data_IF_960667694804
#
_entry.id   IF_960667694804
#
_cell.length_a   1.000
_cell.length_b   1.000
_cell.length_c   1.000
_cell.angle_alpha   90.00
_cell.angle_beta   90.00
_cell.angle_gamma   90.00
#
_symmetry.space_group_name_H-M   'P 1'
#
loop_
_entity.id
_entity.type
_entity.pdbx_description
1 polymer ?
#
# COMPACT_ATOMS: atom_id res chain seq x y z
N UNK A 1 -10.21 71.75 -19.96
CA UNK A 1 -10.41 70.42 -20.14
C UNK A 1 -10.38 69.15 -19.99
N UNK A 2 -11.31 68.75 -19.66
CA UNK A 2 -11.95 67.44 -18.97
C UNK A 2 -10.92 65.91 -19.44
N UNK A 3 -10.22 65.16 -18.73
CA UNK A 3 -9.96 63.62 -18.52
C UNK A 3 -9.61 62.93 -17.38
N UNK A 4 -9.91 61.88 -17.04
CA UNK A 4 -11.07 61.32 -16.22
C UNK A 4 -10.09 60.26 -15.50
N UNK A 5 -11.53 59.83 -14.41
CA UNK A 5 -10.66 58.75 -13.85
C UNK A 5 -10.96 57.07 -14.37
N UNK A 6 -10.06 56.55 -13.95
CA UNK A 6 -9.95 54.92 -14.15
C UNK A 6 -8.62 54.58 -13.66
N UNK A 7 -8.31 53.26 -13.08
CA UNK A 7 -9.12 52.12 -12.91
C UNK A 7 -8.03 51.66 -11.42
N UNK A 8 -8.70 50.96 -10.52
CA UNK A 8 -8.34 49.34 -9.65
C UNK A 8 -7.28 49.62 -8.96
N UNK A 9 -7.26 49.78 -7.74
CA UNK A 9 -6.72 48.39 -6.50
C UNK A 9 -7.42 46.98 -6.61
N UNK A 10 -6.50 46.33 -7.29
CA UNK A 10 -6.72 44.49 -7.14
C UNK A 10 -5.54 43.86 -6.13
N UNK A 11 -6.00 44.35 -4.89
CA UNK A 11 -5.42 43.75 -4.17
C UNK A 11 -5.89 42.46 -4.19
N UNK A 12 -4.64 41.48 -4.23
CA UNK A 12 -4.80 40.28 -4.74
C UNK A 12 -5.36 39.19 -3.63
N UNK A 13 -6.62 38.72 -3.75
CA UNK A 13 -7.66 37.72 -2.77
C UNK A 13 -6.73 36.20 -3.25
N UNK A 14 -5.74 36.36 -2.35
CA UNK A 14 -4.83 35.48 -1.66
C UNK A 14 -6.14 34.20 -1.58
N UNK A 15 -6.64 33.68 -2.25
CA UNK A 15 -7.40 32.29 -2.07
C UNK A 15 -6.49 31.32 -1.63
N UNK A 16 -5.55 31.37 -0.31
CA UNK A 16 -5.19 29.73 0.05
C UNK A 16 -6.06 28.66 -0.20
N UNK A 17 -6.01 28.28 -1.47
CA UNK A 17 -7.14 26.55 -1.30
C UNK A 17 -6.10 25.80 -0.26
N UNK A 18 -6.74 25.75 0.78
CA UNK A 18 -6.64 24.85 1.51
C UNK A 18 -7.08 23.34 0.69
N UNK A 19 -5.77 22.83 0.12
CA UNK A 19 -6.11 21.64 -0.78
C UNK A 19 -5.36 20.89 0.62
N UNK A 20 -7.09 20.28 1.24
CA UNK A 20 -7.33 19.02 1.91
C UNK A 20 -6.92 18.08 1.23
N UNK A 21 -5.41 17.66 1.69
CA UNK A 21 -5.05 16.49 1.79
C UNK A 21 -5.87 15.55 1.96
N UNK A 22 -6.90 14.58 0.89
CA UNK A 22 -7.38 13.63 0.62
C UNK A 22 -6.79 12.51 1.69
N UNK A 23 -6.88 11.99 2.66
CA UNK A 23 -6.60 10.65 3.34
C UNK A 23 -7.37 10.03 3.35
N UNK A 24 -6.55 8.65 3.47
CA UNK A 24 -6.69 7.54 3.02
C UNK A 24 -8.44 7.19 4.57
N UNK A 25 -9.42 6.34 3.94
CA UNK A 25 -9.86 5.66 5.51
C UNK A 25 -9.02 5.27 6.37
N UNK A 26 -9.29 6.15 7.81
CA UNK A 26 -8.71 5.66 9.16
C UNK A 26 -8.27 4.30 8.95
N UNK A 27 -9.20 3.26 9.12
CA UNK A 27 -9.25 2.27 9.37
C UNK A 27 -8.34 1.24 8.61
N UNK A 28 -8.30 1.74 7.03
CA UNK A 28 -6.98 1.32 6.18
C UNK A 28 -6.11 1.59 6.56
N UNK A 29 -5.45 2.98 6.52
CA UNK A 29 -4.44 3.77 7.66
C UNK A 29 -3.86 3.16 8.60
N UNK A 30 -4.64 2.68 9.50
CA UNK A 30 -4.18 1.78 10.65
C UNK A 30 -3.85 0.90 10.40
N UNK A 31 -4.97 0.15 9.14
CA UNK A 31 -4.54 -1.64 9.12
C UNK A 31 -2.98 -1.55 8.76
N UNK A 32 -2.61 -0.83 7.42
CA UNK A 32 -1.80 -0.50 6.99
C UNK A 32 -0.14 -0.31 8.33
N UNK A 33 -0.66 0.41 9.34
CA UNK A 33 -0.26 0.86 10.62
C UNK A 33 0.46 -0.46 11.30
N UNK A 34 -0.32 -1.17 11.50
CA UNK A 34 -0.43 -2.40 12.58
C UNK A 34 0.05 -3.83 11.57
N UNK A 35 -0.16 -3.75 10.20
CA UNK A 35 0.77 -4.71 9.72
C UNK A 35 2.03 -4.32 9.64
N UNK A 36 2.40 -3.86 9.21
CA UNK A 36 3.76 -2.67 9.22
C UNK A 36 4.51 -3.02 10.36
N UNK A 37 3.78 -2.90 11.58
CA UNK A 37 4.70 -3.16 12.69
C UNK A 37 5.13 -4.62 13.10
N UNK A 38 3.59 -5.24 12.83
CA UNK A 38 3.75 -7.02 12.96
C UNK A 38 4.68 -7.92 12.03
N UNK A 39 4.98 -6.94 10.51
CA UNK A 39 6.23 -7.73 9.83
C UNK A 39 7.28 -7.27 9.88
N UNK A 40 7.48 -5.96 10.39
CA UNK A 40 9.04 -5.89 11.19
C UNK A 40 9.30 -6.38 12.24
N UNK A 41 8.41 -6.65 13.19
CA UNK A 41 8.73 -7.67 14.43
C UNK A 41 8.61 -9.24 14.27
N UNK A 42 8.37 -9.78 13.50
CA UNK A 42 8.18 -10.92 13.44
C UNK A 42 9.62 -11.76 13.07
N UNK A 43 9.76 -12.42 13.03
CA UNK A 43 11.52 -13.58 13.06
C UNK A 43 10.83 -14.79 12.02
N UNK A 44 11.17 -14.44 10.72
CA UNK A 44 10.96 -15.26 9.82
C UNK A 44 11.95 -16.77 9.48
N UNK A 45 11.33 -18.06 8.96
CA UNK A 45 12.45 -18.91 9.37
C UNK A 45 12.11 -19.52 7.99
N UNK A 46 10.80 -19.88 7.92
CA UNK A 46 10.03 -20.86 6.54
C UNK A 46 10.14 -20.08 5.25
N UNK A 47 10.88 -19.91 4.59
CA UNK A 47 10.60 -18.99 3.30
C UNK A 47 11.15 -20.38 2.16
N UNK A 48 9.55 -19.91 1.14
CA UNK A 48 9.72 -21.11 -0.05
C UNK A 48 9.09 -20.70 -0.92
N UNK A 49 10.30 -20.23 -2.08
CA UNK A 49 10.02 -19.64 -3.29
C UNK A 49 10.18 -20.60 -4.38
N UNK A 50 9.32 -20.57 -5.55
CA UNK A 50 9.23 -20.85 -7.04
C UNK A 50 9.45 -19.89 -7.39
N UNK A 51 9.10 -20.26 -8.83
CA UNK A 51 9.67 -19.27 -9.91
C UNK A 51 8.02 -18.06 -10.29
N UNK A 52 6.91 -18.41 -9.59
CA UNK A 52 6.04 -17.38 -9.67
C UNK A 52 5.43 -17.28 -8.29
N UNK A 53 5.37 -17.91 -7.05
CA UNK A 53 5.19 -17.08 -5.66
C UNK A 53 6.70 -17.49 -4.66
N UNK A 54 6.19 -16.49 -3.90
CA UNK A 54 7.52 -16.88 -2.68
C UNK A 54 6.16 -16.76 -1.25
N UNK A 55 6.19 -17.62 -0.73
CA UNK A 55 6.02 -17.82 0.55
C UNK A 55 6.26 -17.40 2.00
N UNK A 56 6.63 -17.01 2.79
CA UNK A 56 7.16 -16.66 3.96
C UNK A 56 6.43 -17.47 5.78
N UNK A 57 7.16 -17.55 6.21
CA UNK A 57 6.08 -17.70 7.65
C UNK A 57 7.20 -17.11 9.17
N UNK A 58 6.09 -16.68 9.91
CA UNK A 58 7.01 -16.86 11.50
C UNK A 58 7.01 -17.76 12.31
N UNK A 59 8.57 -17.60 12.64
CA UNK A 59 8.63 -18.71 13.83
C UNK A 59 7.91 -19.20 14.98
N UNK A 60 6.81 -18.25 15.52
CA UNK A 60 5.95 -18.22 16.26
C UNK A 60 4.83 -19.04 15.46
N UNK A 61 4.29 -19.01 14.14
CA UNK A 61 3.46 -19.23 13.25
C UNK A 61 2.38 -18.21 13.28
N UNK A 62 2.43 -17.18 13.69
CA UNK A 62 1.90 -15.89 14.21
C UNK A 62 1.28 -14.96 12.61
N UNK A 63 2.39 -14.81 11.88
CA UNK A 63 2.23 -14.34 10.60
C UNK A 63 2.64 -15.59 8.92
N UNK A 64 1.90 -14.96 8.32
CA UNK A 64 1.87 -15.98 6.69
C UNK A 64 1.83 -14.94 5.73
N UNK A 65 2.82 -15.18 5.07
CA UNK A 65 3.04 -13.96 3.56
C UNK A 65 2.99 -14.65 2.27
N UNK A 66 2.50 -14.44 1.05
CA UNK A 66 2.25 -15.28 0.16
C UNK A 66 2.01 -14.39 -1.38
N UNK A 67 3.87 -13.83 -1.58
CA UNK A 67 3.77 -13.12 -2.55
C UNK A 67 3.35 -14.10 -3.94
N UNK A 68 2.33 -13.38 -4.82
CA UNK A 68 2.25 -14.38 -5.95
C UNK A 68 2.60 -13.63 -7.41
N UNK A 69 3.27 -13.69 -8.59
CA UNK A 69 3.23 -13.12 -9.30
C UNK A 69 2.14 -13.25 -10.41
N UNK A 70 1.71 -12.33 -11.13
CA UNK A 70 -0.17 -12.48 -11.80
C UNK A 70 -0.27 -12.90 -12.35
N UNK A 71 -1.22 -14.15 -13.09
CA UNK A 71 -1.31 -14.59 -14.18
C UNK A 71 -1.48 -13.93 -15.57
N UNK A 72 -1.01 -14.70 -16.48
CA UNK A 72 -1.13 -13.68 -18.07
C UNK A 72 -2.43 -12.96 -18.07
N UNK A 73 -3.34 -13.61 -17.62
CA UNK A 73 -5.04 -12.97 -17.76
C UNK A 73 -4.83 -12.19 -16.11
N UNK A 74 -4.18 -12.34 -15.48
CA UNK A 74 -4.87 -10.86 -14.40
C UNK A 74 -3.87 -9.76 -14.73
N UNK A 75 -3.04 -10.27 -15.01
CA UNK A 75 -1.95 -9.08 -15.97
C UNK A 75 -2.40 -7.96 -16.95
N UNK A 76 -3.29 -8.94 -17.62
CA UNK A 76 -4.21 -8.43 -19.18
C UNK A 76 -5.41 -7.40 -18.72
N UNK A 77 -6.09 -8.10 -17.89
CA UNK A 77 -7.55 -7.87 -17.59
C UNK A 77 -7.94 -6.49 -15.78
N UNK A 78 -6.43 -7.11 -15.25
CA UNK A 78 -7.04 -6.82 -14.32
C UNK A 78 -5.61 -5.68 -13.33
N UNK A 79 -4.78 -5.55 -14.81
CA UNK A 79 -3.67 -4.62 -14.23
C UNK A 79 -2.52 -5.13 -13.51
N UNK A 80 -3.02 -6.54 -12.60
CA UNK A 80 -1.98 -6.75 -11.52
C UNK A 80 -0.97 -7.56 -12.21
N UNK A 81 0.31 -6.99 -11.35
CA UNK A 81 1.80 -7.46 -11.24
C UNK A 81 2.26 -8.36 -10.58
N UNK A 82 1.86 -8.29 -9.06
CA UNK A 82 1.71 -8.99 -7.75
C UNK A 82 0.27 -9.00 -7.27
N UNK A 83 0.32 -10.27 -6.30
CA UNK A 83 -0.86 -10.22 -5.50
C UNK A 83 0.00 -10.77 -3.98
N UNK A 84 -0.14 -9.80 -3.34
CA UNK A 84 0.20 -10.34 -1.56
C UNK A 84 -0.95 -10.73 -0.53
N UNK A 85 -0.95 -11.65 -0.53
CA UNK A 85 -1.66 -12.16 1.20
C UNK A 85 -0.99 -12.37 2.49
N UNK A 86 -1.58 -11.60 3.13
CA UNK A 86 -1.05 -11.37 4.31
C UNK A 86 -1.86 -11.93 5.32
N UNK A 87 -1.47 -13.26 6.60
CA UNK A 87 -2.42 -13.35 7.22
C UNK A 87 -1.49 -13.48 8.46
N UNK A 88 -2.30 -12.62 9.62
CA UNK A 88 -1.68 -12.58 11.05
C UNK A 88 -2.61 -13.19 11.90
N UNK A 89 -2.64 -13.87 12.76
CA UNK A 89 -3.07 -15.12 13.72
C UNK A 89 -2.33 -14.10 15.19
N UNK A 90 -2.65 -13.64 15.68
CA UNK A 90 -2.15 -13.36 16.96
C UNK A 90 -3.54 -13.75 17.88
N UNK A 91 -3.18 -13.40 19.58
CA UNK A 91 -3.75 -13.49 20.36
C UNK A 91 -4.85 -12.35 21.02
N UNK A 92 -4.18 -11.06 20.63
CA UNK A 92 -5.16 -9.96 20.71
C UNK A 92 -5.71 -9.14 19.00
N UNK A 93 -5.00 -10.05 18.05
CA UNK A 93 -5.96 -9.58 16.73
C UNK A 93 -5.60 -10.61 15.83
N UNK A 94 -6.63 -10.78 14.76
CA UNK A 94 -6.48 -11.71 13.74
C UNK A 94 -7.15 -11.32 12.80
N UNK A 95 -5.84 -11.30 11.70
CA UNK A 95 -6.24 -10.63 10.33
C UNK A 95 -5.83 -11.09 9.04
N UNK A 96 -7.32 -10.83 7.90
CA UNK A 96 -6.31 -11.34 6.76
C UNK A 96 -6.58 -10.36 5.75
N UNK A 97 -5.35 -9.96 4.82
CA UNK A 97 -4.78 -8.54 4.59
C UNK A 97 -4.67 -9.43 2.63
N UNK A 98 -5.31 -8.61 1.72
CA UNK A 98 -4.71 -8.91 0.23
C UNK A 98 -4.10 -7.59 -0.19
N UNK A 99 -3.42 -7.46 -0.55
CA UNK A 99 -2.58 -6.13 -1.39
C UNK A 99 -2.60 -6.35 -3.19
N UNK A 100 -3.20 -5.83 -3.58
CA UNK A 100 -3.36 -6.05 -4.98
C UNK A 100 -2.22 -5.36 -5.51
N UNK A 101 -1.21 -5.62 -6.31
CA UNK A 101 0.47 -4.51 -6.20
C UNK A 101 -0.24 -4.49 -8.57
N UNK A 102 -0.68 -3.51 -8.87
CA UNK A 102 -0.92 -2.91 -9.85
C UNK A 102 0.50 -2.47 -11.13
N UNK A 103 0.66 -3.02 -12.20
CA UNK A 103 1.51 -2.19 -13.15
C UNK A 103 1.88 -0.46 -13.37
N UNK A 104 0.35 -0.14 -13.09
CA UNK A 104 0.41 1.25 -12.34
C UNK A 104 0.67 1.46 -10.89
N UNK A 105 1.96 1.55 -10.75
CA UNK A 105 2.62 2.01 -9.39
C UNK A 105 1.55 2.80 -8.74
N UNK A 106 0.59 3.62 -9.21
CA UNK A 106 0.45 4.37 -8.76
C UNK A 106 -1.35 4.27 -7.82
N UNK A 107 -1.21 3.04 -8.42
CA UNK A 107 -2.96 2.51 -7.90
C UNK A 107 -2.74 0.97 -7.35
N UNK A 108 -2.43 0.94 -6.07
CA UNK A 108 -2.33 -0.11 -5.16
C UNK A 108 -4.00 -0.25 -5.22
N UNK A 109 -4.32 -1.43 -4.46
CA UNK A 109 -5.22 -1.87 -3.53
C UNK A 109 -5.28 -2.21 -2.35
N UNK A 110 -5.56 -2.42 -1.35
CA UNK A 110 -5.66 -3.13 -0.21
C UNK A 110 -6.83 -3.53 0.65
N UNK A 111 -7.23 -4.65 0.24
CA UNK A 111 -8.51 -5.54 1.01
C UNK A 111 -8.24 -6.08 2.17
N UNK A 112 -9.09 -5.35 3.19
CA UNK A 112 -9.03 -6.30 4.45
C UNK A 112 -10.54 -6.82 5.00
N UNK A 113 -10.26 -8.38 5.27
CA UNK A 113 -12.03 -8.70 5.34
C UNK A 113 -12.58 -8.30 4.25
N UNK A 114 -14.09 -7.54 4.31
CA UNK A 114 -14.81 -7.35 3.19
C UNK A 114 -14.67 -6.23 2.81
N UNK A 115 -13.87 -5.37 3.33
CA UNK A 115 -13.67 -3.97 2.90
C UNK A 115 -12.45 -3.59 1.61
N UNK A 116 -12.30 -2.99 0.77
CA UNK A 116 -11.27 -3.02 -0.38
C UNK A 116 -10.92 -1.14 -0.35
N UNK A 117 -9.55 -1.07 -0.49
CA UNK A 117 -9.40 0.70 -0.66
C UNK A 117 -8.59 0.51 -1.06
N UNK A 118 -8.65 1.67 -2.57
CA UNK A 118 -8.12 1.97 -3.40
C UNK A 118 -6.61 2.94 -2.33
N UNK A 119 -5.51 2.35 -2.76
CA UNK A 119 -3.83 3.18 -2.08
C UNK A 119 -3.19 3.74 -2.92
N UNK A 120 -4.00 5.27 -3.61
CA UNK A 120 -2.90 5.85 -4.56
C UNK A 120 -1.34 6.32 -4.32
N UNK A 121 -1.47 7.02 -5.39
CA UNK A 121 0.07 7.90 -5.10
C UNK A 121 -0.01 9.23 -4.06
N UNK A 122 -1.38 9.30 -3.87
CA UNK A 122 -1.47 10.84 -3.68
C UNK A 122 -1.39 10.63 -2.10
N UNK A 123 -1.58 9.18 -0.95
CA UNK A 123 -1.12 8.55 -0.15
C UNK A 123 0.37 8.34 0.35
N UNK A 124 1.04 8.74 0.20
CA UNK A 124 2.56 8.95 0.11
C UNK A 124 3.09 8.08 0.87
N UNK A 125 2.58 8.21 2.25
CA UNK A 125 3.01 7.54 3.71
C UNK A 125 2.86 6.25 3.30
N UNK A 126 1.67 5.84 2.95
CA UNK A 126 0.91 4.26 3.20
C UNK A 126 1.88 3.74 1.84
N UNK A 127 1.10 4.27 0.62
CA UNK A 127 1.60 3.88 -0.47
C UNK A 127 3.59 3.61 -0.68
N UNK A 128 4.30 4.43 0.54
CA UNK A 128 5.67 3.52 0.46
C UNK A 128 5.85 2.57 1.32
N UNK A 129 5.06 2.85 2.52
CA UNK A 129 4.55 1.30 2.85
C UNK A 129 4.52 0.15 2.46
N UNK A 130 3.24 0.28 1.71
CA UNK A 130 2.84 -1.15 0.66
C UNK A 130 4.35 -1.22 -0.15
N UNK A 131 4.97 -0.54 -0.58
CA UNK A 131 6.14 -0.75 -1.44
C UNK A 131 7.03 -1.63 -1.22
N UNK A 132 7.26 -1.19 0.36
CA UNK A 132 8.78 -1.61 1.25
C UNK A 132 8.16 -3.22 1.51
N UNK A 133 6.69 -3.59 1.61
CA UNK A 133 6.41 -5.00 1.63
C UNK A 133 6.79 -5.99 0.70
N UNK A 134 6.74 -5.43 -0.42
CA UNK A 134 6.98 -6.14 -1.50
C UNK A 134 8.87 -6.84 -1.58
N UNK A 135 9.54 -5.57 -1.36
CA UNK A 135 10.94 -5.23 -1.26
C UNK A 135 11.56 -6.53 -0.02
N UNK A 136 10.53 -6.39 1.25
CA UNK A 136 11.24 -7.10 2.53
C UNK A 136 11.35 -8.80 2.09
N UNK A 137 10.18 -8.72 1.54
CA UNK A 137 9.74 -10.23 0.65
C UNK A 137 11.28 -10.86 -0.39
N UNK A 138 11.32 -9.45 -1.16
CA UNK A 138 12.48 -10.25 -2.08
C UNK A 138 13.64 -9.72 -1.63
N UNK A 139 13.45 -9.25 -0.86
CA UNK A 139 15.39 -9.10 -0.01
C UNK A 139 15.77 -10.66 0.92
N UNK A 140 14.50 -10.97 1.56
CA UNK A 140 14.25 -12.06 2.93
C UNK A 140 14.51 -13.41 1.61
N UNK A 141 14.49 -13.35 0.69
CA UNK A 141 14.45 -14.25 -0.57
C UNK A 141 15.58 -14.37 -1.43
N UNK A 142 16.67 -13.47 -2.00
CA UNK A 142 17.60 -13.04 -2.22
C UNK A 142 19.05 -13.18 -0.77
N UNK A 143 18.82 -13.28 -0.15
CA UNK A 143 19.93 -13.49 0.92
C UNK A 143 19.95 -14.82 1.46
N UNK A 144 19.24 -15.75 1.05
CA UNK A 144 19.13 -17.11 0.94
C UNK A 144 19.87 -18.51 -0.26
N UNK A 145 19.65 -17.65 -1.17
CA UNK A 145 20.17 -18.21 -2.73
C UNK A 145 22.04 -17.82 -2.48
#
# INVERSE_FOLDING_TARGET
MKKNIFLVLMGILSVVSHVCAQSLPQETSQSIGIIEFVLKNSKYEDTKCDIHSCQMKSKDGGVSLTLTHATMKQDKEEDLHYLLKINVQGTLFSTKVEVRYRNDPSKQTMKTGKRSDEVDSSYKTEHRVLRSWIQFIKDSTTSKS
#
